data_IF_948036517732
#
_entry.id   IF_948036517732
#
_cell.length_a   1.000
_cell.length_b   1.000
_cell.length_c   1.000
_cell.angle_alpha   90.00
_cell.angle_beta   90.00
_cell.angle_gamma   90.00
#
_symmetry.space_group_name_H-M   'P 1'
#
loop_
_entity.id
_entity.type
_entity.pdbx_description
1 polymer ?
#
# COMPACT_ATOMS: atom_id res chain seq x y z
N UNK A 1 -20.02 0.60 17.85
CA UNK A 1 -19.53 -0.04 17.35
C UNK A 1 -19.31 0.87 15.85
N UNK A 2 -17.92 0.47 15.19
CA UNK A 2 -17.50 1.69 14.02
C UNK A 2 -18.26 1.60 12.94
N UNK A 3 -18.60 2.46 12.64
CA UNK A 3 -19.42 2.18 11.01
C UNK A 3 -17.96 2.82 9.84
N UNK A 4 -18.46 2.30 9.14
CA UNK A 4 -17.31 2.84 7.37
C UNK A 4 -18.18 3.07 6.36
N UNK A 5 -18.23 4.51 6.08
CA UNK A 5 -19.78 4.86 4.83
C UNK A 5 -18.95 5.39 3.74
N UNK A 6 -18.62 4.97 2.85
CA UNK A 6 -18.03 4.97 1.49
C UNK A 6 -19.07 6.46 0.76
N UNK A 7 -18.58 6.49 0.31
CA UNK A 7 -19.03 8.12 -0.47
C UNK A 7 -19.33 7.67 -2.10
N UNK A 8 -19.51 8.33 -2.72
CA UNK A 8 -19.69 8.26 -4.51
C UNK A 8 -18.46 8.20 -4.97
N UNK A 9 -17.94 7.14 -5.92
CA UNK A 9 -16.79 6.48 -6.36
C UNK A 9 -16.27 7.72 -7.64
N UNK A 10 -15.27 8.02 -7.59
CA UNK A 10 -15.02 8.54 -9.27
C UNK A 10 -13.81 8.78 -9.69
N UNK A 11 -12.97 9.00 -10.98
CA UNK A 11 -12.17 8.57 -10.98
C UNK A 11 -10.77 9.58 -10.92
N UNK A 12 -9.88 9.09 -9.87
CA UNK A 12 -8.85 10.28 -9.16
C UNK A 12 -7.43 10.46 -10.39
N UNK A 13 -7.22 9.19 -11.28
CA UNK A 13 -5.98 9.31 -12.40
C UNK A 13 -6.51 8.28 -13.57
N UNK A 14 -5.97 8.64 -14.52
CA UNK A 14 -5.73 8.09 -15.71
C UNK A 14 -4.72 8.15 -16.47
N UNK A 15 -3.53 7.11 -16.19
CA UNK A 15 -2.09 7.46 -16.65
C UNK A 15 -1.98 6.33 -18.33
N UNK A 16 -3.14 6.07 -18.82
CA UNK A 16 -3.05 5.73 -20.30
C UNK A 16 -2.36 6.30 -21.17
N UNK A 17 -1.65 6.16 -21.83
CA UNK A 17 -0.75 7.09 -22.88
C UNK A 17 -1.60 7.61 -23.92
N UNK A 18 -2.79 6.94 -24.31
CA UNK A 18 -3.96 6.51 -25.41
C UNK A 18 -5.08 5.82 -25.11
N UNK A 19 -6.18 6.38 -25.77
CA UNK A 19 -7.26 4.88 -25.87
C UNK A 19 -6.77 3.63 -26.05
N UNK A 20 -5.81 3.43 -26.90
CA UNK A 20 -5.48 2.36 -27.80
C UNK A 20 -4.26 1.67 -26.98
N UNK A 21 -3.47 2.22 -26.35
CA UNK A 21 -2.55 1.59 -25.27
C UNK A 21 -2.92 1.91 -23.67
N UNK A 22 -4.07 1.10 -23.25
CA UNK A 22 -4.44 1.02 -22.03
C UNK A 22 -3.23 0.24 -20.95
N UNK A 23 -3.42 1.23 -19.91
CA UNK A 23 -2.56 0.85 -18.98
C UNK A 23 -2.98 0.92 -17.66
N UNK A 24 -2.97 0.55 -16.42
CA UNK A 24 -3.20 0.21 -15.07
C UNK A 24 -2.39 0.61 -14.28
N UNK A 25 -3.16 1.22 -12.88
CA UNK A 25 -2.52 1.63 -11.86
C UNK A 25 -2.74 0.49 -10.78
N UNK A 26 -1.88 -0.63 -9.91
CA UNK A 26 -2.04 -1.22 -9.03
C UNK A 26 -2.00 -0.36 -7.50
N UNK A 27 -1.30 -1.50 -6.98
CA UNK A 27 -0.17 -0.95 -5.32
C UNK A 27 0.25 0.88 -5.84
N UNK A 28 -0.37 1.16 -4.98
CA UNK A 28 -0.19 2.85 -5.06
C UNK A 28 -0.10 3.52 -3.22
N UNK A 29 0.42 4.98 -3.76
CA UNK A 29 0.53 5.51 -2.22
C UNK A 29 0.29 6.69 -2.53
N UNK A 30 -0.38 7.92 -1.63
CA UNK A 30 -0.66 9.09 -2.14
C UNK A 30 -0.24 9.86 -1.04
N UNK A 31 0.99 10.89 -1.15
CA UNK A 31 1.52 11.81 -0.07
C UNK A 31 1.52 13.30 -0.43
N UNK A 32 1.08 14.10 0.36
CA UNK A 32 1.42 15.32 0.39
C UNK A 32 2.55 16.17 0.83
N UNK A 33 2.67 16.77 -0.11
CA UNK A 33 4.43 17.12 -0.22
C UNK A 33 4.64 18.52 0.62
N UNK A 34 5.41 19.28 1.08
CA UNK A 34 5.82 19.50 1.76
C UNK A 34 5.40 21.27 1.37
N UNK A 35 5.25 21.01 -0.38
CA UNK A 35 4.93 22.11 -0.85
C UNK A 35 2.97 22.88 -1.56
N UNK A 36 2.78 21.66 -0.79
CA UNK A 36 1.15 21.31 -0.44
C UNK A 36 0.83 20.63 -1.50
N UNK A 37 1.05 20.31 -3.03
CA UNK A 37 0.69 19.39 -3.84
C UNK A 37 0.91 18.07 -2.76
N UNK A 38 -0.43 17.32 -3.51
CA UNK A 38 -0.47 15.95 -3.85
C UNK A 38 0.88 15.46 -4.73
N UNK A 39 1.48 14.16 -4.18
CA UNK A 39 2.01 13.02 -5.45
C UNK A 39 1.60 11.74 -5.20
N UNK A 40 1.29 11.00 -6.03
CA UNK A 40 1.32 9.40 -6.15
C UNK A 40 2.31 8.29 -7.23
N UNK A 41 2.36 7.77 -6.45
CA UNK A 41 3.33 6.33 -6.64
C UNK A 41 2.54 4.91 -6.86
N UNK A 42 3.06 4.36 -7.81
CA UNK A 42 1.78 3.17 -8.01
C UNK A 42 2.70 2.19 -9.40
N UNK A 43 2.34 0.81 -9.14
CA UNK A 43 2.65 -0.05 -9.76
C UNK A 43 2.35 0.26 -11.70
N UNK A 44 2.66 0.66 -12.22
CA UNK A 44 2.55 0.88 -13.81
C UNK A 44 2.52 0.30 -14.59
N UNK A 45 1.73 -0.53 -15.56
CA UNK A 45 2.43 -1.32 -16.32
C UNK A 45 0.84 -1.74 -17.67
N UNK A 46 1.61 -1.94 -18.83
CA UNK A 46 0.57 -2.14 -20.24
C UNK A 46 -0.17 -3.37 -19.67
N UNK A 47 -1.57 -2.95 -19.94
CA UNK A 47 -2.79 -4.05 -20.28
C UNK A 47 -2.48 -5.19 -21.44
N UNK A 48 -2.37 -6.54 -21.51
CA UNK A 48 -2.71 -7.41 -20.14
C UNK A 48 -1.70 -6.99 -18.99
N UNK A 49 -2.56 -7.83 -17.99
CA UNK A 49 -1.83 -7.98 -16.35
C UNK A 49 -0.87 -8.76 -16.80
N UNK A 50 0.54 -8.56 -16.49
CA UNK A 50 1.66 -9.56 -16.32
C UNK A 50 2.33 -9.00 -15.17
N UNK A 51 1.92 -9.00 -13.72
CA UNK A 51 2.93 -8.61 -12.34
C UNK A 51 3.91 -8.98 -12.05
N UNK A 52 4.39 -10.31 -12.43
CA UNK A 52 5.75 -10.26 -12.29
C UNK A 52 7.15 -9.80 -13.42
N UNK A 53 6.41 -8.88 -14.41
CA UNK A 53 7.15 -7.88 -15.28
C UNK A 53 6.68 -6.64 -14.79
N UNK A 54 5.76 -6.31 -13.67
CA UNK A 54 6.03 -4.71 -13.22
C UNK A 54 7.13 -4.03 -12.74
N UNK A 55 7.70 -3.35 -13.73
CA UNK A 55 8.97 -2.80 -12.94
C UNK A 55 9.65 -1.80 -12.49
N UNK A 56 8.34 -0.87 -12.53
CA UNK A 56 8.37 0.29 -12.65
C UNK A 56 7.19 1.33 -12.01
N UNK A 57 7.60 2.54 -10.89
CA UNK A 57 6.50 2.88 -10.28
C UNK A 57 6.07 3.82 -11.01
N UNK A 58 4.51 4.12 -11.90
CA UNK A 58 4.49 5.73 -12.21
C UNK A 58 4.70 7.02 -11.36
N UNK A 59 5.05 8.03 -11.36
CA UNK A 59 5.09 9.27 -10.42
C UNK A 59 3.71 10.28 -11.26
N UNK A 60 2.77 10.61 -10.23
CA UNK A 60 2.12 11.72 -10.80
C UNK A 60 1.82 12.97 -9.79
N UNK A 61 1.68 14.22 -10.07
CA UNK A 61 0.99 14.91 -9.11
C UNK A 61 0.17 16.23 -9.25
N UNK A 62 -0.55 16.86 -8.14
CA UNK A 62 -2.10 17.19 -8.67
C UNK A 62 -1.71 18.39 -7.21
N UNK A 63 -2.50 19.62 -7.81
CA UNK A 63 -2.26 21.19 -6.74
C UNK A 63 -3.20 20.74 -5.91
N UNK A 64 -4.31 19.52 -6.20
CA UNK A 64 -5.72 19.24 -4.77
C UNK A 64 -6.14 17.56 -5.25
N UNK A 65 -6.48 17.08 -4.16
CA UNK A 65 -7.34 15.56 -4.53
C UNK A 65 -8.96 15.66 -5.85
N UNK A 66 -9.61 16.91 -5.47
CA UNK A 66 -10.41 17.43 -6.03
C UNK A 66 -10.72 17.76 -7.23
N UNK A 67 -11.19 17.18 -8.15
CA UNK A 67 -11.31 17.45 -9.29
C UNK A 67 -9.98 18.04 -10.24
N UNK A 68 -9.00 17.58 -9.68
CA UNK A 68 -7.31 17.49 -9.94
C UNK A 68 -7.17 17.32 -11.81
N UNK A 69 -6.12 17.86 -12.06
CA UNK A 69 -5.56 17.50 -13.15
C UNK A 69 -4.40 17.52 -12.88
N UNK A 70 -4.06 15.97 -13.07
CA UNK A 70 -2.77 15.40 -12.88
C UNK A 70 -1.37 15.86 -13.46
N UNK A 71 -0.55 16.05 -13.19
CA UNK A 71 0.74 15.93 -14.32
C UNK A 71 1.32 14.42 -13.91
N UNK A 72 1.65 13.95 -15.24
CA UNK A 72 2.43 12.69 -15.15
C UNK A 72 3.51 13.10 -15.28
N UNK A 73 4.69 12.55 -14.66
CA UNK A 73 6.10 12.85 -14.57
C UNK A 73 6.83 11.57 -15.25
N UNK A 74 8.20 11.29 -15.23
CA UNK A 74 9.27 9.88 -15.58
C UNK A 74 9.06 9.24 -14.53
N UNK A 75 8.77 7.82 -14.54
CA UNK A 75 8.40 6.89 -13.73
C UNK A 75 9.87 7.06 -12.77
N UNK A 76 9.58 6.26 -11.62
CA UNK A 76 10.77 6.37 -10.28
C UNK A 76 10.72 5.06 -10.10
N UNK A 77 11.72 4.67 -9.98
CA UNK A 77 12.69 3.19 -8.85
C UNK A 77 11.92 1.58 -9.86
N UNK A 78 12.94 1.82 -10.96
CA UNK A 78 12.43 0.70 -11.88
C UNK A 78 13.68 -0.63 -11.06
N UNK A 79 12.99 -2.09 -11.24
CA UNK A 79 13.63 -3.13 -10.62
C UNK A 79 14.84 -3.48 -10.95
N UNK A 80 15.80 -3.19 -9.98
CA UNK A 80 17.27 -3.86 -9.94
C UNK A 80 17.91 -5.03 -10.93
N UNK A 81 17.61 -5.14 -12.05
CA UNK A 81 18.19 -6.74 -12.62
C UNK A 81 19.45 -6.91 -11.81
N UNK A 82 20.31 -5.90 -11.66
CA UNK A 82 22.01 -6.55 -11.12
C UNK A 82 21.62 -7.26 -10.11
N UNK A 83 21.06 -6.80 -9.33
CA UNK A 83 20.47 -7.85 -7.63
C UNK A 83 19.16 -9.19 -8.07
N UNK A 84 19.10 -8.88 -9.37
CA UNK A 84 17.77 -10.14 -9.41
C UNK A 84 16.30 -9.46 -9.44
N UNK A 85 16.23 -8.52 -8.88
CA UNK A 85 14.47 -7.81 -9.47
C UNK A 85 13.97 -8.04 -10.92
N UNK A 86 12.77 -8.86 -10.50
CA UNK A 86 12.20 -9.25 -11.89
C UNK A 86 11.05 -7.78 -11.86
N UNK A 87 10.31 -7.83 -10.74
CA UNK A 87 9.49 -6.50 -10.31
C UNK A 87 9.29 -5.70 -9.02
N UNK A 88 8.88 -4.41 -8.85
CA UNK A 88 8.69 -3.67 -7.82
C UNK A 88 7.25 -3.80 -7.66
N UNK A 89 6.69 -3.43 -6.16
CA UNK A 89 5.59 -3.65 -6.13
C UNK A 89 5.25 -2.81 -4.63
N UNK A 90 3.80 -2.37 -4.99
CA UNK A 90 3.06 -1.93 -3.12
C UNK A 90 3.75 -0.41 -2.49
N UNK A 91 4.72 0.23 -3.56
CA UNK A 91 5.37 1.71 -2.96
C UNK A 91 4.48 2.09 -1.84
N UNK A 92 4.87 2.45 -0.59
CA UNK A 92 4.34 3.12 0.78
C UNK A 92 5.54 4.36 1.00
N UNK A 93 5.13 5.56 0.86
CA UNK A 93 5.88 6.92 1.20
C UNK A 93 5.00 7.09 2.27
N UNK A 94 5.93 7.38 3.17
CA UNK A 94 6.19 8.74 4.67
C UNK A 94 6.92 9.64 4.36
N UNK A 95 6.62 10.82 5.00
CA UNK A 95 7.18 12.04 5.36
C UNK A 95 7.99 12.13 6.74
N UNK A 96 9.36 12.04 6.80
CA UNK A 96 10.11 11.89 8.26
C UNK A 96 11.21 12.46 7.90
N UNK A 97 11.67 13.48 9.03
CA UNK A 97 12.97 14.28 9.17
C UNK A 97 13.73 15.07 7.76
N UNK A 98 12.92 15.40 7.22
CA UNK A 98 12.78 16.80 6.29
C UNK A 98 13.09 15.81 4.92
N UNK A 99 12.82 14.21 4.74
CA UNK A 99 12.78 13.27 3.72
C UNK A 99 11.57 12.60 3.55
N UNK A 100 11.39 12.04 2.32
CA UNK A 100 10.19 11.06 1.84
C UNK A 100 10.90 9.56 1.98
N UNK A 101 10.52 8.60 2.55
CA UNK A 101 11.02 7.67 2.71
C UNK A 101 9.73 6.34 1.93
N UNK A 102 10.11 5.80 0.70
CA UNK A 102 9.38 4.80 0.40
C UNK A 102 10.18 3.55 0.55
N UNK A 103 9.05 2.82 1.11
CA UNK A 103 8.92 1.60 1.53
C UNK A 103 8.20 0.63 0.30
N UNK A 104 8.87 -0.84 -0.39
CA UNK A 104 8.73 -1.54 -1.42
C UNK A 104 8.60 -2.95 -1.28
N UNK A 105 8.26 -3.91 -2.15
CA UNK A 105 8.81 -4.94 -2.24
C UNK A 105 9.49 -5.02 -3.56
N UNK A 106 10.87 -5.39 -3.35
CA UNK A 106 11.27 -5.90 -4.47
C UNK A 106 11.00 -7.31 -4.96
N UNK A 107 10.88 -7.99 -5.73
CA UNK A 107 10.23 -9.14 -5.80
C UNK A 107 11.51 -9.91 -6.94
N UNK A 108 11.15 -10.98 -6.99
CA UNK A 108 11.99 -12.38 -8.25
C UNK A 108 11.36 -13.33 -9.23
N UNK A 109 11.80 -13.80 -9.36
CA UNK A 109 11.29 -15.23 -9.84
C UNK A 109 10.88 -16.11 -8.59
N UNK A 110 11.57 -16.24 -7.34
CA UNK A 110 11.30 -16.87 -6.44
C UNK A 110 10.50 -16.49 -5.43
N UNK A 111 9.76 -16.67 -4.94
CA UNK A 111 8.16 -16.08 -4.54
C UNK A 111 8.44 -16.46 -2.84
N UNK A 112 10.01 -17.27 -2.55
CA UNK A 112 10.58 -17.36 -1.07
C UNK A 112 11.64 -16.14 -1.41
N UNK A 113 12.02 -15.34 -2.04
CA UNK A 113 13.16 -14.24 -2.08
C UNK A 113 12.21 -12.44 -1.84
N UNK A 114 11.01 -13.10 -1.94
CA UNK A 114 11.18 -11.35 -1.92
C UNK A 114 11.45 -10.82 -0.69
N UNK A 115 11.55 -9.51 -1.07
CA UNK A 115 12.51 -8.00 -0.15
C UNK A 115 11.55 -6.86 0.32
N UNK A 116 11.76 -6.44 1.44
CA UNK A 116 11.23 -5.21 1.67
C UNK A 116 12.73 -4.13 1.55
N UNK A 117 12.08 -3.03 0.48
CA UNK A 117 13.29 -2.57 0.30
C UNK A 117 12.91 -0.92 0.62
N UNK A 118 13.61 -0.28 0.62
CA UNK A 118 13.53 1.44 1.06
C UNK A 118 14.46 1.82 0.00
N UNK A 119 14.05 3.18 -0.40
CA UNK A 119 14.56 4.65 -0.67
C UNK A 119 13.91 5.54 -0.45
N UNK A 120 15.04 6.63 -0.26
CA UNK A 120 14.68 7.88 -0.09
C UNK A 120 14.93 9.35 -0.98
N UNK A 121 13.69 10.06 -0.76
CA UNK A 121 14.15 11.17 -1.66
C UNK A 121 14.15 12.56 -1.12
N UNK A 122 14.72 14.19 -1.52
CA UNK A 122 14.49 15.05 -0.55
C UNK A 122 13.38 16.04 -1.50
N UNK A 123 12.54 15.42 -2.70
CA UNK A 123 11.94 16.07 -3.02
C UNK A 123 10.71 15.45 -4.21
N UNK A 124 10.69 14.30 -3.90
CA UNK A 124 9.60 13.00 -4.19
C UNK A 124 9.69 12.83 -5.96
N UNK A 125 11.10 13.32 -6.73
CA UNK A 125 11.33 13.07 -7.85
C UNK A 125 13.25 12.50 -7.89
N UNK A 126 13.95 12.37 -6.95
CA UNK A 126 14.98 11.91 -7.36
C UNK A 126 14.97 10.79 -5.82
N UNK A 127 14.92 9.69 -6.49
CA UNK A 127 14.97 8.56 -5.08
C UNK A 127 16.29 8.09 -5.07
N UNK A 128 17.11 7.83 -4.11
CA UNK A 128 17.85 7.04 -3.58
C UNK A 128 17.75 5.62 -2.96
N UNK A 129 18.25 4.53 -3.53
CA UNK A 129 18.20 3.21 -2.71
C UNK A 129 19.40 3.15 -1.36
N UNK A 130 17.95 2.55 -0.08
CA UNK A 130 19.06 2.70 1.36
C UNK A 130 20.56 1.96 0.86
N UNK A 131 21.20 2.77 1.16
CA UNK A 131 22.71 1.91 0.82
C UNK A 131 23.22 0.61 1.64
N UNK A 132 22.47 0.57 2.68
CA UNK A 132 22.65 -1.15 3.81
C UNK A 132 22.02 -2.03 2.48
N UNK A 133 21.50 -1.86 1.91
CA UNK A 133 20.78 -2.41 0.95
C UNK A 133 19.35 -3.19 1.48
N UNK A 134 18.95 -4.42 1.31
CA UNK A 134 17.45 -5.18 1.50
C UNK A 134 17.33 -5.04 3.38
N UNK A 135 16.08 -4.32 3.70
CA UNK A 135 15.71 -4.27 4.88
C UNK A 135 15.69 -5.56 5.40
N UNK A 136 14.54 -6.50 5.03
CA UNK A 136 14.83 -7.62 5.34
C UNK A 136 13.95 -8.87 4.05
N UNK A 137 13.70 -10.17 4.24
CA UNK A 137 12.98 -11.00 3.97
C UNK A 137 12.74 -11.66 4.63
N UNK A 138 11.29 -12.00 4.56
CA UNK A 138 10.08 -12.63 5.37
C UNK A 138 9.66 -14.34 4.71
N UNK A 139 9.88 -14.95 4.26
CA UNK A 139 9.91 -16.42 3.34
C UNK A 139 8.44 -16.02 2.38
N UNK A 140 8.19 -16.86 1.83
CA UNK A 140 7.11 -17.18 0.94
C UNK A 140 5.83 -15.90 0.93
N UNK A 141 6.16 -15.04 -0.64
CA UNK A 141 5.13 -14.16 -0.96
C UNK A 141 5.18 -12.78 0.23
N UNK A 142 6.21 -12.45 0.89
CA UNK A 142 6.11 -10.88 1.69
C UNK A 142 5.97 -10.22 0.72
N UNK A 143 4.90 -8.91 0.84
CA UNK A 143 4.96 -7.98 0.15
C UNK A 143 4.20 -7.07 0.54
N UNK A 144 3.57 -5.86 -0.22
CA UNK A 144 2.83 -4.51 0.13
C UNK A 144 3.01 -4.03 1.49
N UNK A 145 4.26 -3.66 1.49
CA UNK A 145 4.56 -2.50 3.06
C UNK A 145 3.60 -1.60 3.34
N UNK A 146 3.25 -1.20 4.17
CA UNK A 146 2.74 0.08 4.83
C UNK A 146 3.44 0.19 6.18
N UNK A 147 4.02 1.69 6.17
CA UNK A 147 4.57 1.90 7.29
C UNK A 147 3.94 3.22 8.24
N UNK A 148 3.78 2.93 9.45
CA UNK A 148 2.97 4.25 10.43
C UNK A 148 3.15 4.01 11.87
N UNK A 149 3.54 5.53 12.41
CA UNK A 149 4.15 5.57 13.18
C UNK A 149 3.05 5.87 14.67
N UNK A 150 2.88 5.13 15.40
CA UNK A 150 1.70 4.83 16.46
C UNK A 150 2.02 5.76 17.53
N UNK A 151 3.02 6.30 17.81
CA UNK A 151 3.29 7.04 18.84
C UNK A 151 4.51 7.04 19.48
N UNK A 152 4.54 5.25 19.77
CA UNK A 152 6.30 5.25 20.41
C UNK A 152 6.64 4.40 19.31
N UNK A 153 6.51 3.94 18.23
CA UNK A 153 7.08 3.08 17.44
C UNK A 153 6.59 3.20 16.10
N UNK A 154 7.45 3.39 14.72
CA UNK A 154 7.25 2.56 13.59
C UNK A 154 6.70 1.44 13.37
N UNK A 155 5.64 1.50 12.91
CA UNK A 155 5.07 -0.07 12.43
C UNK A 155 5.29 -0.20 11.08
N UNK A 156 5.69 -1.61 10.75
CA UNK A 156 5.45 -2.02 9.39
C UNK A 156 4.53 -3.25 8.90
N UNK A 157 3.31 -2.99 8.39
CA UNK A 157 2.46 -4.05 8.02
C UNK A 157 2.57 -4.66 7.18
N UNK A 158 2.72 -5.78 6.35
CA UNK A 158 2.86 -6.23 4.96
C UNK A 158 2.08 -7.67 5.31
N UNK A 159 1.80 -8.06 3.73
CA UNK A 159 1.12 -9.49 3.55
C UNK A 159 1.94 -10.58 3.46
N UNK A 160 2.10 -11.81 3.78
CA UNK A 160 2.85 -12.72 3.82
C UNK A 160 1.67 -14.31 4.24
N UNK A 161 2.88 -15.31 3.69
CA UNK A 161 1.63 -16.81 4.25
C UNK A 161 2.74 -17.21 5.70
N UNK A 162 1.93 -18.05 6.61
CA UNK A 162 2.05 -18.69 7.74
C UNK A 162 3.27 -19.45 7.89
N UNK A 163 3.36 -19.94 6.63
CA UNK A 163 5.32 -20.81 6.35
C UNK A 163 5.69 -20.59 5.17
N UNK A 164 7.34 -20.65 5.31
CA UNK A 164 7.97 -20.37 3.82
C UNK A 164 7.19 -20.89 2.40
N UNK A 165 6.60 -22.19 2.45
CA UNK A 165 5.91 -22.64 1.32
C UNK A 165 4.65 -22.40 1.35
N UNK A 166 3.93 -21.87 1.85
CA UNK A 166 2.62 -21.08 2.48
C UNK A 166 1.73 -21.28 3.28
N UNK A 167 0.58 -21.59 3.53
CA UNK A 167 -0.05 -22.20 4.79
C UNK A 167 -1.33 -20.69 4.64
N UNK A 168 -1.39 -20.28 5.93
CA UNK A 168 -2.30 -18.84 6.30
C UNK A 168 -2.41 -17.72 5.53
N UNK A 169 -2.97 -17.49 4.73
CA UNK A 169 -2.77 -15.63 4.71
C UNK A 169 -2.50 -15.04 5.68
N UNK A 170 -1.79 -13.85 6.07
CA UNK A 170 -1.70 -13.09 7.47
C UNK A 170 -1.38 -11.69 6.97
N UNK A 171 -1.69 -10.68 8.04
CA UNK A 171 -1.31 -9.12 7.00
C UNK A 171 0.11 -9.65 8.90
N UNK A 172 1.77 -9.90 8.78
CA UNK A 172 2.50 -9.50 9.95
C UNK A 172 2.75 -8.00 9.99
N UNK A 173 3.12 -7.81 11.14
CA UNK A 173 3.78 -6.66 11.63
C UNK A 173 5.30 -6.42 12.29
N UNK A 174 6.20 -5.82 11.99
CA UNK A 174 7.38 -5.30 12.50
C UNK A 174 7.82 -4.11 13.19
N UNK A 175 8.56 -3.65 14.21
CA UNK A 175 8.40 -2.69 14.78
C UNK A 175 10.02 -2.37 14.11
N UNK A 176 9.79 -0.84 14.61
CA UNK A 176 11.43 0.14 14.29
C UNK A 176 11.68 1.32 15.36
N UNK A 177 12.48 1.53 15.33
CA UNK A 177 12.95 2.99 15.83
C UNK A 177 13.30 3.96 15.50
N UNK A 178 13.65 3.52 14.15
CA UNK A 178 14.77 4.30 13.46
C UNK A 178 14.85 3.69 11.73
N UNK A 179 13.67 3.19 11.25
CA UNK A 179 13.13 3.06 9.89
C UNK A 179 14.01 2.01 9.20
N UNK A 180 15.17 2.07 9.53
CA UNK A 180 15.83 0.35 9.17
C UNK A 180 16.35 -0.56 9.94
N UNK A 181 16.24 -0.45 10.69
CA UNK A 181 16.08 -1.76 11.86
C UNK A 181 15.18 -2.35 12.14
N UNK A 182 14.50 -3.49 11.78
CA UNK A 182 12.94 -3.99 12.49
C UNK A 182 13.10 -5.33 13.41
N UNK A 183 12.39 -4.93 13.86
CA UNK A 183 11.99 -6.26 15.06
C UNK A 183 11.63 -7.90 14.48
N UNK A 184 11.72 -8.87 15.24
CA UNK A 184 11.21 -9.99 14.29
C UNK A 184 9.66 -10.31 14.02
N UNK A 185 9.13 -10.87 12.93
CA UNK A 185 7.92 -10.55 12.93
C UNK A 185 6.51 -10.91 13.87
N UNK A 186 5.24 -10.16 14.04
CA UNK A 186 4.39 -10.84 14.27
C UNK A 186 3.44 -10.96 14.19
N UNK A 187 2.64 -11.81 14.27
CA UNK A 187 1.56 -11.65 13.31
C UNK A 187 0.20 -10.89 14.24
N UNK A 188 -0.25 -9.48 13.25
CA UNK A 188 -1.22 -8.58 13.32
C UNK A 188 -2.59 -8.75 12.37
N UNK A 189 -2.47 -9.90 11.91
CA UNK A 189 -4.25 -10.47 11.20
C UNK A 189 -3.73 -12.06 10.69
N UNK A 190 -4.56 -13.02 10.85
CA UNK A 190 -4.53 -13.97 10.26
C UNK A 190 -5.99 -14.57 9.56
N UNK A 191 -5.77 -14.64 8.20
CA UNK A 191 -7.25 -15.20 7.74
C UNK A 191 -7.24 -16.27 7.89
N UNK A 192 -8.80 -16.92 7.64
CA UNK A 192 -9.04 -18.50 8.24
C UNK A 192 -8.78 -19.62 6.22
N UNK A 193 -8.50 -18.59 5.26
CA UNK A 193 -7.95 -18.83 3.94
C UNK A 193 -6.43 -19.45 4.00
N UNK A 194 -6.46 -20.78 3.54
CA UNK A 194 -4.89 -21.18 3.41
C UNK A 194 -3.97 -21.03 1.55
N UNK A 195 -3.38 -20.75 1.13
CA UNK A 195 -2.88 -20.64 -0.04
C UNK A 195 -1.66 -20.85 0.00
N UNK A 196 -0.44 -20.50 -1.21
CA UNK A 196 0.69 -19.79 -1.82
C UNK A 196 0.59 -19.15 -2.58
N UNK A 197 -0.61 -17.97 -3.33
CA UNK A 197 -0.19 -17.19 -3.78
C UNK A 197 -1.54 -16.31 -3.41
N UNK A 198 -1.30 -14.70 -3.91
CA UNK A 198 -1.92 -13.85 -3.98
C UNK A 198 -3.09 -13.91 -3.02
N UNK A 199 -3.98 -12.95 -2.80
CA UNK A 199 -5.36 -12.98 -2.46
C UNK A 199 -5.32 -12.14 -0.95
N UNK A 200 -5.89 -13.11 0.06
CA UNK A 200 -6.86 -12.28 0.88
C UNK A 200 -5.41 -11.72 2.04
N UNK A 201 -5.66 -11.02 2.64
CA UNK A 201 -4.31 -9.80 3.39
C UNK A 201 -3.38 -9.13 2.68
N UNK A 202 -3.25 -9.28 1.15
CA UNK A 202 -3.14 -8.15 0.46
C UNK A 202 -3.14 -6.78 0.61
N UNK A 203 -1.99 -5.83 0.35
CA UNK A 203 -2.07 -4.28 0.23
C UNK A 203 -2.89 -4.00 1.91
N UNK A 204 -2.61 -4.91 3.08
CA UNK A 204 -2.78 -4.04 4.31
C UNK A 204 -2.25 -2.10 4.93
N UNK A 205 -3.61 -2.21 4.69
CA UNK A 205 -4.06 -0.19 5.27
C UNK A 205 -4.76 0.02 6.74
N UNK A 206 -3.00 0.43 7.70
CA UNK A 206 -3.88 0.80 9.07
C UNK A 206 -4.00 2.53 8.95
N UNK A 207 -5.10 2.48 9.31
CA UNK A 207 -5.42 4.18 10.19
C UNK A 207 -5.49 4.30 11.55
N UNK A 208 -5.40 5.31 12.24
CA UNK A 208 -5.92 5.37 13.86
C UNK A 208 -7.09 5.84 13.25
N UNK A 209 -8.35 5.55 14.05
CA UNK A 209 -9.37 5.84 14.37
C UNK A 209 -9.93 6.07 15.57
N UNK A 210 -10.23 7.28 16.42
CA UNK A 210 -10.83 7.51 17.82
C UNK A 210 -9.76 6.93 18.61
N UNK A 211 -9.85 5.49 19.20
CA UNK A 211 -8.91 5.29 20.42
C UNK A 211 -8.68 3.95 20.28
N UNK A 212 -8.12 3.56 18.84
CA UNK A 212 -7.72 2.80 18.21
C UNK A 212 -7.84 2.54 16.72
N UNK A 213 -7.56 1.33 15.84
CA UNK A 213 -6.99 0.99 14.55
C UNK A 213 -8.17 0.65 13.92
N UNK A 214 -7.90 1.19 12.42
CA UNK A 214 -8.48 0.15 11.51
C UNK A 214 -7.24 -0.25 10.49
N UNK A 215 -7.42 -1.74 10.58
CA UNK A 215 -7.12 -2.38 9.29
C UNK A 215 -7.47 -2.57 8.75
N UNK A 216 -7.30 -2.38 7.15
CA UNK A 216 -8.13 -2.51 5.50
C UNK A 216 -7.13 -3.50 4.90
N UNK A 217 -7.62 -4.78 4.27
CA UNK A 217 -6.90 -5.86 3.71
C UNK A 217 -7.92 -6.19 2.28
N UNK A 218 -7.40 -6.83 1.32
CA UNK A 218 -7.72 -7.44 0.49
C UNK A 218 -8.88 -8.62 0.68
N UNK A 219 -10.34 -9.21 0.47
CA UNK A 219 -10.84 -10.22 0.73
C UNK A 219 -10.30 -11.20 0.41
N UNK A 220 -10.00 -11.12 -0.93
CA UNK A 220 -9.90 -12.95 -1.84
C UNK A 220 -8.92 -12.64 -3.25
N UNK A 221 -8.80 -13.98 -3.89
CA UNK A 221 -7.98 -13.81 -5.24
C UNK A 221 -8.96 -12.99 -5.89
N UNK A 222 -10.25 -12.49 -5.68
CA UNK A 222 -10.78 -11.61 -6.75
C UNK A 222 -10.32 -10.51 -7.26
N UNK A 223 -10.10 -9.98 -5.84
CA UNK A 223 -9.12 -8.64 -5.82
C UNK A 223 -10.45 -7.29 -6.28
N UNK A 224 -11.63 -7.76 -5.88
CA UNK A 224 -12.65 -7.12 -6.07
C UNK A 224 -13.09 -6.21 -4.90
N UNK A 225 -12.77 -6.53 -3.53
CA UNK A 225 -13.24 -6.01 -2.27
C UNK A 225 -12.35 -6.17 -0.96
N UNK A 226 -11.84 -4.86 -0.39
CA UNK A 226 -11.38 -4.59 0.68
C UNK A 226 -12.21 -5.03 1.65
N UNK A 227 -12.25 -5.72 3.33
CA UNK A 227 -12.48 -5.73 4.46
C UNK A 227 -11.90 -4.85 5.34
N UNK A 228 -12.46 -4.32 6.67
CA UNK A 228 -12.13 -3.32 7.63
C UNK A 228 -12.43 -4.46 8.90
N UNK A 229 -11.24 -4.55 9.78
CA UNK A 229 -11.14 -4.68 11.02
C UNK A 229 -10.66 -3.70 12.04
N UNK A 230 -11.66 -3.15 13.06
CA UNK A 230 -11.24 -2.80 14.49
C UNK A 230 -10.67 -2.67 15.27
N UNK A 231 -9.88 -2.32 16.13
CA UNK A 231 -9.06 -2.97 17.38
C UNK A 231 -8.51 -1.77 18.13
N UNK A 232 -8.00 -1.78 19.47
CA UNK A 232 -7.40 -0.77 20.25
C UNK A 232 -6.19 -1.01 20.54
N UNK A 233 -5.47 -1.83 19.65
CA UNK A 233 -4.49 -2.58 19.57
C UNK A 233 -3.75 -2.55 18.48
N UNK A 234 -2.56 -1.61 17.70
CA UNK A 234 -2.21 -1.71 16.57
C UNK A 234 -1.45 -2.99 16.34
N UNK A 235 -1.26 -3.95 16.70
CA UNK A 235 -0.27 -5.12 16.67
C UNK A 235 -1.64 -6.57 16.31
N UNK A 236 -2.72 -5.92 16.38
CA UNK A 236 -3.68 -7.07 16.78
C UNK A 236 -4.76 -6.80 15.97
N UNK A 237 -5.41 -7.27 15.28
CA UNK A 237 -6.62 -7.41 14.84
C UNK A 237 -7.66 -8.90 14.65
N UNK A 238 -8.51 -8.89 14.82
CA UNK A 238 -9.12 -10.48 15.14
C UNK A 238 -10.84 -10.32 13.97
N UNK A 239 -11.18 -11.38 14.10
CA UNK A 239 -12.48 -11.27 13.12
C UNK A 239 -13.67 -11.09 14.52
N UNK A 240 -13.57 -10.72 15.38
CA UNK A 240 -14.28 -9.92 16.18
C UNK A 240 -14.44 -8.61 16.14
N UNK A 241 -13.33 -8.44 15.46
CA UNK A 241 -13.12 -6.55 15.37
C UNK A 241 -13.84 -6.22 13.94
N UNK A 242 -14.25 -6.99 13.11
CA UNK A 242 -14.49 -6.96 12.03
C UNK A 242 -16.25 -5.77 11.81
N UNK A 243 -15.89 -4.67 10.65
CA UNK A 243 -16.39 -3.95 10.59
C UNK A 243 -16.90 -3.83 9.52
N UNK A 244 -18.74 -3.38 9.23
CA UNK A 244 -19.16 -3.59 7.93
C UNK A 244 -19.37 -2.83 6.77
N UNK A 245 -18.53 -3.04 5.93
CA UNK A 245 -18.18 -2.33 4.82
C UNK A 245 -18.53 -2.85 3.54
N UNK A 246 -18.94 -2.04 2.89
CA UNK A 246 -19.12 -2.08 1.36
C UNK A 246 -18.06 -1.15 0.45
N UNK A 247 -16.77 -2.17 0.13
CA UNK A 247 -15.98 -1.53 -0.39
C UNK A 247 -15.32 -2.52 -1.86
N UNK A 248 -15.72 -1.75 -2.70
CA UNK A 248 -15.61 -2.63 -4.04
C UNK A 248 -14.35 -1.97 -4.66
N UNK A 249 -13.03 -1.99 -4.08
CA UNK A 249 -11.89 -1.37 -3.98
C UNK A 249 -11.02 -2.31 -3.83
N UNK A 250 -9.85 -2.59 -4.73
CA UNK A 250 -8.57 -3.55 -4.69
C UNK A 250 -7.52 -2.81 -4.49
N UNK A 251 -6.45 -2.98 -3.17
CA UNK A 251 -5.36 -1.77 -2.83
C UNK A 251 -5.86 -0.57 -2.33
N UNK A 252 -7.06 -1.03 -1.49
CA UNK A 252 -7.63 0.45 -0.66
C UNK A 252 -6.41 0.97 -0.03
N UNK A 253 -6.02 2.20 -0.60
CA UNK A 253 -5.46 3.07 0.66
C UNK A 253 -6.11 4.28 1.14
N UNK A 254 -6.09 4.45 2.41
CA UNK A 254 -6.86 5.74 3.30
C UNK A 254 -6.10 6.53 3.30
N UNK A 255 -6.32 7.67 3.01
CA UNK A 255 -5.73 9.15 2.77
C UNK A 255 -6.66 9.83 4.05
N UNK A 256 -5.75 10.52 4.79
CA UNK A 256 -5.87 11.74 5.72
C UNK A 256 -5.83 13.23 5.06
N UNK A 257 -6.63 13.60 5.17
CA UNK A 257 -6.75 15.08 5.02
C UNK A 257 -5.67 15.64 6.45
N UNK A 258 -4.22 16.35 6.40
CA UNK A 258 -3.80 16.90 7.08
C UNK A 258 -4.29 18.19 7.72
N UNK A 259 -4.96 18.47 6.74
CA UNK A 259 -5.30 20.19 6.94
C UNK A 259 -7.11 19.92 7.61
N UNK A 260 -7.21 18.85 7.70
CA UNK A 260 -8.95 18.71 7.92
C UNK A 260 -8.83 17.30 8.65
N UNK A 261 -8.80 17.30 10.43
CA UNK A 261 -8.91 16.00 10.90
C UNK A 261 -10.42 15.49 11.11
N UNK A 262 -9.95 14.52 10.66
CA UNK A 262 -11.11 13.80 10.29
C UNK A 262 -12.29 13.50 9.32
N UNK A 263 -11.38 13.79 8.19
CA UNK A 263 -11.59 13.81 6.92
C UNK A 263 -10.86 12.87 5.95
N UNK A 264 -11.31 11.84 5.36
CA UNK A 264 -11.11 10.74 4.84
C UNK A 264 -11.43 10.25 3.55
N UNK A 265 -10.15 10.05 2.86
CA UNK A 265 -10.72 9.55 1.37
C UNK A 265 -9.94 7.89 1.68
N UNK A 266 -10.45 6.80 0.38
CA UNK A 266 -10.24 5.52 -0.18
C UNK A 266 -10.06 5.99 -1.46
N UNK A 267 -8.62 5.42 -1.71
CA UNK A 267 -8.45 5.17 -3.33
C UNK A 267 -8.38 3.88 -3.71
N UNK A 268 -8.21 3.78 -5.32
CA UNK A 268 -8.49 2.09 -5.33
C UNK A 268 -7.66 1.92 -6.33
N UNK A 269 -7.01 0.75 -6.89
CA UNK A 269 -6.54 0.75 -8.28
C UNK A 269 -6.60 -0.90 -8.83
N UNK A 270 -5.72 -1.41 -10.09
CA UNK A 270 -5.62 -2.89 -9.91
C UNK A 270 -6.26 -3.11 -11.42
N UNK A 271 -5.48 -4.12 -11.79
CA UNK A 271 -6.04 -4.87 -12.91
C UNK A 271 -6.91 -4.84 -13.90
N UNK A 272 -6.73 -4.17 -15.18
CA UNK A 272 -8.57 -4.15 -16.00
C UNK A 272 -9.38 -2.94 -15.42
N UNK A 273 -8.73 -2.41 -14.58
CA UNK A 273 -9.89 -1.05 -14.07
C UNK A 273 -8.86 0.53 -14.66
N UNK A 274 -7.81 0.40 -15.47
CA UNK A 274 -7.58 1.31 -15.55
C UNK A 274 -6.39 2.11 -14.86
N UNK A 275 -6.85 3.31 -14.80
CA UNK A 275 -6.22 4.64 -13.59
C UNK A 275 -6.97 3.95 -12.09
N UNK A 276 -6.55 5.45 -11.37
CA UNK A 276 -7.47 4.79 -9.91
C UNK A 276 -8.59 5.66 -9.93
N UNK A 277 -9.04 4.76 -8.71
CA UNK A 277 -10.37 5.76 -8.20
C UNK A 277 -9.93 6.26 -6.68
N UNK A 278 -11.22 7.15 -6.79
CA UNK A 278 -11.17 7.95 -4.85
C UNK A 278 -12.71 7.84 -4.82
N UNK A 279 -12.76 7.88 -3.84
CA UNK A 279 -14.05 8.16 -3.12
C UNK A 279 -14.27 8.77 -1.31
N UNK A 280 -14.63 9.65 -0.65
CA UNK A 280 -14.80 10.46 0.40
C UNK A 280 -14.87 8.71 0.97
N UNK A 281 -14.95 8.73 2.67
CA UNK A 281 -14.48 7.48 3.39
C UNK A 281 -15.36 8.44 4.77
N UNK A 282 -16.75 7.89 5.23
CA UNK A 282 -16.75 8.14 6.64
C UNK A 282 -16.49 7.56 7.44
N UNK A 283 -15.74 7.98 8.74
CA UNK A 283 -15.70 7.13 9.81
C UNK A 283 -16.38 7.40 10.87
N UNK A 284 -17.47 6.91 11.34
CA UNK A 284 -18.08 7.04 12.18
C UNK A 284 -17.88 6.10 13.46
N UNK A 285 -17.37 6.47 14.60
CA UNK A 285 -16.95 6.15 15.95
C UNK A 285 -18.17 6.30 16.65
N UNK A 286 -18.20 4.85 17.68
CA UNK A 286 -19.70 5.08 18.65
C UNK A 286 -19.77 5.99 19.80
#
# INVERSE_FOLDING_TARGET
MVRLVPGEKRRLLDASPSAQERWYINDHTLIRAADGRWHVFGIWHQEPADPLHEELFLHASADDLDGATWTIHDPVLHARKDIGETHVWAPHVIAHDDRYWMFYAGGTEDHTRYRMELATSGDLFTWEHHPGGTLFEDGFDARDPMVIHDGEHWLMYYTRTSAPEGGFHQVAVRTSDDLFAWSEPEVAYQSTVEGTYGGPTESPFVVRAGQGWLLFVCESTQYDRTLAYWSTDPMRFEDAGAVDLDLDEHCAEIITDPEAEGRYWVTGGGWGRGGLTIRPLGIEMP
#
